data_IF_485138413821
#
_entry.id   IF_485138413821
#
_cell.length_a   1.000
_cell.length_b   1.000
_cell.length_c   1.000
_cell.angle_alpha   90.00
_cell.angle_beta   90.00
_cell.angle_gamma   90.00
#
_symmetry.space_group_name_H-M   'P 1'
#
loop_
_entity.id
_entity.type
_entity.pdbx_description
1 polymer ?
#
# COMPACT_ATOMS: atom_id res chain seq x y z
N UNK A 1 -2.95 7.56 15.11
CA UNK A 1 -3.69 6.24 16.15
C UNK A 1 -2.93 5.44 15.20
N UNK A 2 -1.75 4.84 15.70
CA UNK A 2 -1.04 3.55 15.78
C UNK A 2 -1.75 2.53 15.34
N UNK A 3 -2.68 1.50 14.03
CA UNK A 3 -3.29 0.53 14.25
C UNK A 3 -2.23 -0.60 13.73
N UNK A 4 -2.28 -2.06 14.39
CA UNK A 4 -1.34 -3.25 14.27
C UNK A 4 -2.57 -4.22 14.85
N UNK A 5 -2.22 -4.57 13.41
CA UNK A 5 -3.49 -6.13 13.33
C UNK A 5 -2.07 -7.13 12.99
N UNK A 6 -1.89 -8.60 13.92
CA UNK A 6 -0.90 -9.69 13.51
C UNK A 6 -1.49 -10.89 12.99
N UNK A 7 -1.11 -11.20 12.37
CA UNK A 7 -1.38 -12.04 11.28
C UNK A 7 -0.76 -13.90 11.02
N UNK A 8 -1.23 -14.78 11.95
CA UNK A 8 -0.72 -16.23 11.26
C UNK A 8 -0.51 -16.52 10.37
N UNK A 9 0.64 -16.65 9.98
CA UNK A 9 0.48 -17.66 8.61
C UNK A 9 0.88 -19.15 8.89
N UNK A 10 0.71 -19.77 9.68
CA UNK A 10 0.90 -20.67 10.16
C UNK A 10 2.66 -21.49 9.36
N UNK A 11 3.26 -22.44 10.13
CA UNK A 11 4.56 -23.03 9.21
C UNK A 11 5.59 -21.88 9.87
N UNK A 12 5.21 -21.44 11.23
CA UNK A 12 6.16 -20.43 12.09
C UNK A 12 6.42 -18.66 10.87
N UNK A 13 5.00 -18.47 10.16
CA UNK A 13 5.03 -17.47 9.56
C UNK A 13 4.61 -17.11 10.18
N UNK A 14 4.80 -15.48 10.64
CA UNK A 14 3.94 -14.14 11.21
C UNK A 14 4.14 -12.78 10.40
N UNK A 15 3.13 -12.39 10.17
CA UNK A 15 2.63 -10.74 9.45
C UNK A 15 2.43 -9.97 10.91
N UNK A 16 3.04 -8.61 10.74
CA UNK A 16 2.67 -7.65 10.51
C UNK A 16 1.51 -6.61 9.98
N UNK A 17 0.79 -6.11 9.57
CA UNK A 17 -0.23 -4.92 8.73
C UNK A 17 -0.23 -3.70 10.38
N UNK A 18 0.52 -2.71 9.76
CA UNK A 18 0.59 -1.30 10.46
C UNK A 18 -0.34 -0.57 9.82
N UNK A 19 -1.53 0.60 10.55
CA UNK A 19 -1.35 1.75 9.67
C UNK A 19 -1.44 3.07 10.50
N UNK A 20 -0.79 4.14 10.36
CA UNK A 20 -0.59 5.46 10.91
C UNK A 20 -0.79 6.19 9.90
N UNK A 21 -0.86 6.98 10.74
CA UNK A 21 -1.21 8.53 10.06
C UNK A 21 0.57 9.07 9.34
N UNK A 22 0.10 9.06 7.77
CA UNK A 22 1.26 9.59 7.30
C UNK A 22 2.20 10.92 7.62
N UNK A 23 3.57 11.07 7.51
CA UNK A 23 4.45 12.01 8.12
C UNK A 23 4.47 12.84 7.21
N UNK A 24 3.65 14.13 6.87
CA UNK A 24 3.13 15.28 6.16
C UNK A 24 4.31 16.09 5.37
N UNK A 25 5.01 16.74 6.43
CA UNK A 25 6.14 17.07 6.15
C UNK A 25 7.08 16.44 5.46
N UNK A 26 6.53 15.17 4.86
CA UNK A 26 7.45 15.06 3.12
C UNK A 26 6.51 15.55 2.33
N UNK A 27 5.57 16.21 2.16
CA UNK A 27 5.06 16.52 1.19
C UNK A 27 4.91 17.99 0.81
N UNK A 28 4.83 18.45 -0.32
CA UNK A 28 4.86 19.61 -0.87
C UNK A 28 3.86 20.81 0.17
N UNK A 29 4.19 21.81 0.15
CA UNK A 29 3.16 22.48 1.30
C UNK A 29 1.56 23.48 0.55
N UNK A 30 2.21 23.28 -0.89
CA UNK A 30 0.82 23.43 -1.77
C UNK A 30 -0.39 22.64 -1.38
N UNK A 31 0.25 20.92 -1.35
CA UNK A 31 -1.03 19.94 -0.93
C UNK A 31 -1.47 20.28 0.72
N UNK A 32 -0.67 20.74 1.42
CA UNK A 32 -1.85 20.59 3.02
C UNK A 32 -3.23 21.38 2.51
N UNK A 33 -2.83 22.19 1.65
CA UNK A 33 -4.48 22.90 1.30
C UNK A 33 -5.16 22.24 0.45
N UNK A 34 -4.75 21.16 -0.06
CA UNK A 34 -5.85 20.48 -0.70
C UNK A 34 -6.08 18.85 0.20
N UNK A 35 -5.41 19.08 1.03
CA UNK A 35 -6.17 17.99 2.02
C UNK A 35 -7.11 17.82 2.81
N UNK A 36 -7.47 19.34 2.89
CA UNK A 36 -9.19 20.12 3.33
C UNK A 36 -9.76 18.88 4.32
N UNK A 37 -8.68 18.22 5.04
CA UNK A 37 -9.37 17.45 6.36
C UNK A 37 -9.46 15.93 6.07
N UNK A 38 -8.85 15.37 4.93
CA UNK A 38 -8.77 13.79 4.11
C UNK A 38 -7.29 13.94 5.07
N UNK A 39 -7.14 12.68 5.46
CA UNK A 39 -6.04 11.80 6.39
C UNK A 39 -5.27 10.84 5.31
N UNK A 40 -4.03 11.11 4.98
CA UNK A 40 -3.23 9.70 4.71
C UNK A 40 -3.15 8.51 5.69
N UNK A 41 -3.45 7.25 5.80
CA UNK A 41 -3.02 6.87 6.33
C UNK A 41 -1.44 5.43 5.87
N UNK A 42 -0.71 5.80 6.12
CA UNK A 42 0.62 4.55 5.52
C UNK A 42 0.35 3.46 6.00
N UNK A 43 0.42 2.72 4.80
CA UNK A 43 0.17 1.34 5.46
C UNK A 43 1.61 0.74 5.74
N UNK A 44 2.01 -0.01 6.30
CA UNK A 44 2.93 -0.87 6.07
C UNK A 44 2.96 -2.54 6.53
N UNK A 45 3.13 -3.11 5.88
CA UNK A 45 3.16 -5.05 5.83
C UNK A 45 4.70 -5.39 6.06
N UNK A 46 4.46 -5.61 7.46
CA UNK A 46 5.99 -6.24 7.69
C UNK A 46 5.83 -8.05 7.89
N UNK A 47 6.84 -8.85 7.56
CA UNK A 47 7.04 -10.24 7.67
C UNK A 47 7.82 -10.67 9.73
N UNK A 48 7.01 -10.77 10.19
CA UNK A 48 8.06 -10.77 11.81
C UNK A 48 8.49 -12.17 11.80
N UNK A 49 8.47 -13.01 11.14
CA UNK A 49 8.97 -14.62 11.58
C UNK A 49 8.33 -15.04 10.08
N UNK A 50 9.63 -17.06 10.16
CA UNK A 50 9.15 -17.44 8.84
C UNK A 50 9.66 -17.13 7.67
N UNK A 51 10.00 -17.97 6.93
CA UNK A 51 10.30 -17.68 5.63
C UNK A 51 9.86 -18.19 4.62
N UNK A 52 8.74 -19.04 4.94
CA UNK A 52 7.62 -19.57 3.17
C UNK A 52 6.73 -18.05 3.16
N UNK A 53 6.43 -18.87 1.93
CA UNK A 53 4.99 -18.24 0.88
C UNK A 53 4.14 -17.70 1.77
N UNK A 54 3.24 -16.52 1.88
CA UNK A 54 1.94 -16.27 2.62
C UNK A 54 0.75 -17.13 1.64
N UNK A 55 0.12 -18.09 2.35
CA UNK A 55 -1.08 -18.35 1.95
C UNK A 55 -2.32 -17.80 1.62
N UNK A 56 -3.17 -18.08 0.86
CA UNK A 56 -4.21 -17.29 0.27
C UNK A 56 -4.93 -16.40 1.35
N UNK A 57 -5.19 -17.14 2.42
CA UNK A 57 -5.81 -16.68 3.77
C UNK A 57 -5.25 -15.98 4.26
N UNK A 58 -3.83 -15.71 4.48
CA UNK A 58 -3.15 -14.95 5.05
C UNK A 58 -3.29 -13.78 4.19
N UNK A 59 -3.06 -13.61 2.50
CA UNK A 59 -3.29 -12.37 2.03
C UNK A 59 -4.80 -11.82 2.27
N UNK A 60 -5.86 -13.04 2.31
CA UNK A 60 -6.73 -12.51 2.65
C UNK A 60 -7.61 -11.74 4.12
N UNK A 61 -7.03 -11.83 5.26
CA UNK A 61 -6.90 -11.75 6.20
C UNK A 61 -6.05 -9.97 6.07
N UNK A 62 -5.02 -10.07 5.58
CA UNK A 62 -4.45 -8.68 5.29
C UNK A 62 -5.33 -7.87 4.31
N UNK A 63 -5.82 -8.39 3.67
CA UNK A 63 -6.43 -7.16 2.94
C UNK A 63 -7.85 -6.83 3.40
N UNK A 64 -8.27 -7.77 4.19
CA UNK A 64 -10.16 -7.58 5.00
C UNK A 64 -9.42 -6.41 5.71
N UNK A 65 -8.46 -6.66 6.88
CA UNK A 65 -7.87 -5.23 7.98
C UNK A 65 -7.52 -4.23 7.08
N UNK A 66 -6.80 -4.36 6.12
CA UNK A 66 -6.71 -3.18 5.55
C UNK A 66 -7.93 -2.06 4.96
N UNK A 67 -8.81 -2.88 4.54
CA UNK A 67 -10.53 -2.39 4.00
C UNK A 67 -11.03 -2.22 4.85
N UNK A 68 -11.00 -2.87 6.58
CA UNK A 68 -12.25 -2.75 7.60
C UNK A 68 -11.71 -1.09 7.83
N UNK A 69 -10.38 -1.16 8.08
CA UNK A 69 -9.62 0.31 8.63
C UNK A 69 -10.27 1.78 7.38
N UNK A 70 -10.04 1.10 6.15
CA UNK A 70 -10.21 2.45 5.43
C UNK A 70 -11.95 2.46 5.26
N UNK A 71 -12.51 1.84 5.12
CA UNK A 71 -14.15 1.77 4.81
C UNK A 71 -14.87 2.46 6.47
N UNK A 72 -14.09 2.52 7.22
CA UNK A 72 -14.35 3.17 8.40
C UNK A 72 -13.77 4.89 8.37
N UNK A 73 -13.12 4.61 7.82
CA UNK A 73 -12.42 6.18 7.32
C UNK A 73 -12.60 6.82 6.06
N UNK A 74 -14.23 7.15 5.58
CA UNK A 74 -14.40 7.56 4.46
C UNK A 74 -13.37 8.48 3.81
N UNK A 75 -13.16 9.44 4.69
CA UNK A 75 -12.21 10.78 4.38
C UNK A 75 -10.63 10.09 4.29
N UNK A 76 -9.88 9.75 4.06
CA UNK A 76 -9.02 8.86 3.82
C UNK A 76 -8.05 8.59 2.47
N UNK A 77 -7.09 8.56 2.94
CA UNK A 77 -6.31 8.24 1.70
C UNK A 77 -5.14 7.16 1.81
N UNK A 78 -5.09 5.43 1.57
CA UNK A 78 -4.02 5.16 1.98
C UNK A 78 -2.99 5.23 0.88
N UNK A 79 -1.73 5.57 1.71
CA UNK A 79 -0.36 5.17 1.24
C UNK A 79 0.37 3.89 1.17
N UNK A 80 1.12 3.06 0.69
CA UNK A 80 1.90 1.63 0.64
C UNK A 80 2.92 1.96 -0.27
N UNK A 81 3.71 2.62 0.22
CA UNK A 81 5.42 1.75 0.04
C UNK A 81 5.53 0.38 -0.09
N UNK A 82 6.20 -0.11 -1.79
CA UNK A 82 6.18 -1.21 -1.49
C UNK A 82 8.10 -1.78 -1.60
N UNK A 83 7.91 -1.91 -0.02
CA UNK A 83 9.40 -2.43 0.42
C UNK A 83 10.33 -3.04 -0.74
N UNK A 84 11.34 -2.50 -0.87
CA UNK A 84 12.25 -2.51 -2.14
C UNK A 84 13.89 -3.10 -1.35
N UNK A 85 14.18 -3.54 0.03
CA UNK A 85 15.26 -4.13 0.48
C UNK A 85 15.04 -5.25 1.10
N UNK A 86 14.01 -6.06 1.33
CA UNK A 86 14.09 -7.54 1.26
C UNK A 86 13.49 -8.13 0.29
N UNK A 87 13.92 -9.31 0.22
CA UNK A 87 13.94 -10.21 -0.80
C UNK A 87 12.11 -10.70 -0.37
N UNK A 88 11.50 -11.44 -1.50
CA UNK A 88 10.48 -11.98 -1.53
C UNK A 88 10.43 -13.53 -1.29
N UNK A 89 10.70 -14.39 -0.02
CA UNK A 89 10.16 -15.76 -0.39
C UNK A 89 9.86 -16.58 -1.57
N UNK A 90 10.26 -17.82 -1.90
CA UNK A 90 9.43 -18.95 -3.39
C UNK A 90 9.17 -17.99 -4.24
N UNK A 91 10.20 -16.72 -4.16
CA UNK A 91 9.91 -15.66 -5.68
C UNK A 91 11.25 -16.37 -6.30
N UNK A 92 10.96 -16.85 -7.52
CA UNK A 92 11.59 -17.69 -8.49
C UNK A 92 12.63 -17.02 -9.31
N UNK A 93 13.69 -16.94 -9.52
CA UNK A 93 14.57 -16.32 -10.68
C UNK A 93 14.16 -16.07 -11.75
N UNK A 94 13.54 -17.05 -12.13
CA UNK A 94 12.05 -17.41 -13.57
C UNK A 94 11.01 -16.14 -13.63
N UNK A 95 10.63 -15.62 -12.52
CA UNK A 95 9.77 -14.69 -12.93
C UNK A 95 10.38 -12.95 -13.54
N UNK A 96 11.40 -12.89 -13.69
CA UNK A 96 12.36 -11.76 -14.09
C UNK A 96 11.80 -10.46 -13.92
N UNK A 97 11.49 -10.69 -12.41
CA UNK A 97 10.71 -9.16 -11.75
C UNK A 97 11.50 -8.68 -10.09
N UNK A 98 11.41 -7.57 -10.06
CA UNK A 98 12.39 -7.19 -8.96
C UNK A 98 11.12 -7.48 -7.55
N UNK A 99 11.52 -7.65 -6.25
CA UNK A 99 10.70 -8.01 -5.09
C UNK A 99 9.82 -6.88 -4.96
N UNK A 100 10.31 -5.28 -5.04
CA UNK A 100 8.94 -4.65 -4.78
C UNK A 100 7.85 -4.29 -5.99
N UNK A 101 8.39 -4.51 -7.03
CA UNK A 101 7.67 -4.81 -8.69
C UNK A 101 6.15 -6.50 -8.11
N UNK A 102 6.64 -7.60 -7.62
CA UNK A 102 5.87 -7.93 -7.10
C UNK A 102 5.71 -7.54 -5.66
N UNK A 103 5.66 -7.15 -5.07
CA UNK A 103 5.02 -6.32 -3.52
C UNK A 103 3.84 -5.89 -3.94
N UNK A 104 3.97 -4.69 -4.87
CA UNK A 104 3.13 -3.69 -5.56
C UNK A 104 1.98 -4.29 -6.47
N UNK A 105 2.08 -5.59 -7.68
CA UNK A 105 1.37 -6.42 -7.76
C UNK A 105 0.38 -7.08 -6.98
N UNK A 106 1.10 -7.60 -5.98
CA UNK A 106 0.03 -8.62 -5.07
C UNK A 106 -0.78 -7.87 -4.45
N UNK A 107 -0.14 -6.32 -3.66
CA UNK A 107 -1.05 -5.35 -3.67
C UNK A 107 -2.33 -4.98 -4.16
N UNK A 108 -2.24 -4.30 -5.38
CA UNK A 108 -3.38 -4.73 -6.23
C UNK A 108 -3.89 -5.49 -6.26
N UNK A 109 -3.93 -6.79 -6.57
CA UNK A 109 -4.79 -7.69 -7.16
C UNK A 109 -5.43 -8.90 -5.55
N UNK A 110 -4.74 -8.18 -4.22
CA UNK A 110 -5.30 -8.45 -2.92
C UNK A 110 -6.55 -6.97 -2.88
N UNK A 111 -6.16 -6.18 -3.31
CA UNK A 111 -7.35 -5.25 -3.00
C UNK A 111 -8.62 -5.30 -4.31
N UNK A 112 -7.96 -5.67 -5.49
CA UNK A 112 -9.17 -5.43 -6.35
C UNK A 112 -10.10 -6.89 -6.07
N UNK A 113 -9.38 -7.90 -5.86
CA UNK A 113 -10.22 -8.94 -4.93
C UNK A 113 -10.75 -8.66 -4.34
N UNK A 114 -10.59 -7.70 -3.20
CA UNK A 114 -11.40 -7.62 -1.72
C UNK A 114 -12.52 -6.53 -2.34
N UNK A 115 -12.27 -5.71 -3.29
CA UNK A 115 -13.24 -4.59 -3.80
C UNK A 115 -13.84 -5.82 -4.47
N UNK A 116 -13.70 -6.44 -5.59
CA UNK A 116 -14.22 -7.25 -6.75
C UNK A 116 -15.36 -8.17 -5.86
N UNK A 117 -15.24 -9.17 -4.59
CA UNK A 117 -16.05 -10.24 -4.05
C UNK A 117 -16.77 -9.52 -3.19
N UNK A 118 -16.64 -8.40 -2.61
CA UNK A 118 -17.73 -7.21 -1.50
C UNK A 118 -18.90 -6.66 -2.89
N UNK A 119 -18.51 -6.37 -3.98
CA UNK A 119 -19.42 -5.26 -4.71
C UNK A 119 -19.44 -3.78 -4.81
N UNK A 120 -17.99 -3.59 -3.97
CA UNK A 120 -17.44 -2.15 -3.90
C UNK A 120 -17.38 -1.77 -4.70
N UNK A 121 -18.27 -0.35 -5.06
CA UNK A 121 -17.86 0.66 -6.41
C UNK A 121 -17.63 1.80 -5.63
N UNK A 122 -16.46 3.05 -6.93
CA UNK A 122 -16.12 3.83 -6.30
C UNK A 122 -15.13 4.10 -5.33
N UNK A 123 -14.37 3.47 -6.02
CA UNK A 123 -12.20 3.14 -5.16
C UNK A 123 -11.53 2.64 -5.76
N UNK A 124 -10.63 3.52 -6.13
CA UNK A 124 -9.83 3.53 -7.08
C UNK A 124 -8.15 3.43 -6.41
N UNK A 125 -7.10 2.70 -6.79
CA UNK A 125 -5.98 2.34 -7.05
C UNK A 125 -5.50 2.76 -7.61
N UNK A 126 -4.47 4.25 -7.22
CA UNK A 126 -3.30 4.35 -8.20
C UNK A 126 -1.92 4.39 -7.95
N UNK A 127 -1.34 2.85 -8.59
CA UNK A 127 0.34 2.45 -8.61
C UNK A 127 1.14 4.35 -9.42
N UNK A 128 2.15 4.12 -8.49
CA UNK A 128 2.87 5.10 -8.95
C UNK A 128 4.48 4.26 -8.54
N UNK A 129 5.36 4.24 -10.20
CA UNK A 129 6.22 4.11 -10.31
C UNK A 129 7.40 4.82 -11.01
N UNK A 130 8.35 4.68 -9.57
CA UNK A 130 9.47 5.58 -10.06
C UNK A 130 10.81 4.68 -10.42
N UNK A 131 11.69 5.44 -11.92
CA UNK A 131 12.64 4.98 -12.14
C UNK A 131 13.76 5.51 -11.66
N UNK A 132 14.55 5.31 -10.42
CA UNK A 132 16.13 6.30 -10.23
C UNK A 132 17.16 5.60 -11.18
N UNK A 133 17.99 6.30 -11.07
CA UNK A 133 19.69 6.02 -11.42
C UNK A 133 19.94 4.24 -11.11
N UNK A 134 19.76 3.96 -9.80
CA UNK A 134 20.09 2.92 -8.94
C UNK A 134 19.09 1.92 -8.35
N UNK A 135 17.29 2.26 -8.39
CA UNK A 135 16.49 1.30 -7.77
C UNK A 135 15.34 2.35 -8.91
N UNK A 136 14.43 1.40 -8.33
CA UNK A 136 12.89 1.58 -8.71
C UNK A 136 12.21 1.13 -7.68
N UNK A 137 10.85 2.25 -6.96
CA UNK A 137 10.25 2.57 -6.11
C UNK A 137 8.74 2.24 -6.96
N UNK A 138 7.88 1.60 -6.11
CA UNK A 138 6.59 1.41 -6.15
C UNK A 138 5.82 1.99 -5.00
N UNK A 139 5.00 2.94 -5.08
CA UNK A 139 3.86 3.34 -4.45
C UNK A 139 2.34 2.75 -4.65
N UNK A 140 1.34 2.68 -3.45
CA UNK A 140 -0.17 2.85 -4.36
C UNK A 140 -0.94 3.58 -3.27
N UNK A 141 -1.00 4.64 -3.62
CA UNK A 141 -2.49 5.63 -3.31
C UNK A 141 -3.44 5.40 -3.37
N UNK A 142 -4.47 4.46 -2.58
CA UNK A 142 -5.93 4.23 -2.52
C UNK A 142 -6.85 4.80 -2.20
N UNK A 143 -7.98 5.66 -2.51
CA UNK A 143 -9.04 6.22 -2.03
C UNK A 143 -10.42 5.78 -2.90
N UNK A 144 -11.28 6.06 -2.47
CA UNK A 144 -12.87 6.79 -3.21
C UNK A 144 -12.86 8.23 -3.68
N UNK A 145 -13.51 7.47 -4.89
CA UNK A 145 -13.91 9.00 -5.96
C UNK A 145 -13.58 9.99 -5.56
N UNK A 146 -14.25 10.56 -4.49
CA UNK A 146 -14.81 11.89 -4.04
C UNK A 146 -13.16 12.33 -3.75
N UNK A 147 -12.13 11.93 -2.95
CA UNK A 147 -10.55 11.57 -3.02
C UNK A 147 -9.77 11.99 -4.20
N UNK A 148 -10.61 11.30 -4.81
CA UNK A 148 -9.51 11.26 -6.51
C UNK A 148 -9.15 12.59 -6.44
N UNK A 149 -9.46 13.82 -6.83
CA UNK A 149 -8.27 14.91 -7.46
C UNK A 149 -7.62 15.37 -6.16
N UNK A 150 -7.62 15.35 -5.18
CA UNK A 150 -6.59 15.23 -4.04
C UNK A 150 -5.63 13.77 -3.72
N UNK A 151 -6.20 12.82 -4.43
CA UNK A 151 -5.13 11.59 -4.71
C UNK A 151 -4.40 11.70 -6.03
N UNK A 152 -4.58 12.33 -6.60
CA UNK A 152 -4.12 12.58 -8.31
C UNK A 152 -3.27 13.58 -7.73
N UNK A 153 -2.91 14.39 -7.01
CA UNK A 153 -1.76 15.60 -6.89
C UNK A 153 -1.12 14.77 -5.85
N UNK A 154 -1.62 14.20 -5.40
CA UNK A 154 -0.43 13.76 -4.18
C UNK A 154 0.47 13.07 -4.99
N UNK A 155 0.26 12.13 -6.31
CA UNK A 155 1.08 11.30 -6.77
C UNK A 155 1.91 12.18 -7.84
N UNK A 156 1.50 13.76 -8.64
CA UNK A 156 1.97 14.11 -9.40
C UNK A 156 3.04 14.80 -8.52
N UNK A 157 2.69 15.48 -7.14
CA UNK A 157 3.76 15.75 -6.59
C UNK A 157 4.79 14.91 -6.27
N UNK A 158 4.71 13.49 -5.88
CA UNK A 158 5.75 12.32 -5.57
C UNK A 158 6.49 12.40 -6.53
N UNK A 159 5.55 12.32 -8.07
CA UNK A 159 6.54 11.79 -9.09
C UNK A 159 7.59 12.96 -9.63
N UNK A 160 6.64 14.66 -9.06
CA UNK A 160 7.80 15.87 -9.35
C UNK A 160 9.25 15.93 -8.36
N UNK A 161 9.23 15.23 -7.10
CA UNK A 161 10.16 14.81 -6.35
C UNK A 161 11.80 14.30 -7.53
N UNK A 162 11.15 13.16 -7.80
CA UNK A 162 12.41 12.40 -8.86
C UNK A 162 13.52 13.41 -9.58
N UNK A 163 12.87 15.01 -9.80
CA UNK A 163 13.65 15.52 -10.75
C UNK A 163 14.58 16.29 -9.66
N UNK A 164 14.63 16.67 -8.33
CA UNK A 164 15.15 17.48 -7.21
C UNK A 164 16.50 16.40 -6.57
#
# INVERSE_FOLDING_TARGET
MKLCFSVDGGEGNSFLVSMEPFEKSVLPDELESALRGIEILDVTLERSSGESNASARVLNDISTFIASVFFDNPKSILYFYCDDIHEVPGMSEKKNMLPQAYRSRLFSRMFERYVSVNHIEGVQNYPIEIHLEDREIFIHLISTDDNLPVMRAIGDAILGMKDK
#
